data_IF_031956832281
#
_entry.id   IF_031956832281
#
_cell.length_a   1.000
_cell.length_b   1.000
_cell.length_c   1.000
_cell.angle_alpha   90.00
_cell.angle_beta   90.00
_cell.angle_gamma   90.00
#
_symmetry.space_group_name_H-M   'P 1'
#
loop_
_entity.id
_entity.type
_entity.pdbx_description
1 polymer ?
#
# COMPACT_ATOMS: atom_id res chain seq x y z
N UNK A 1 -26.04 -35.52 -37.36
CA UNK A 1 -25.62 -34.57 -36.39
C UNK A 1 -26.59 -33.49 -36.06
N UNK A 2 -27.24 -33.80 -34.96
CA UNK A 2 -29.06 -33.38 -34.72
C UNK A 2 -28.86 -31.69 -34.06
N UNK A 3 -29.54 -31.15 -35.18
CA UNK A 3 -29.58 -29.16 -34.93
C UNK A 3 -29.51 -28.84 -33.37
N UNK A 4 -30.15 -29.95 -32.46
CA UNK A 4 -29.98 -29.44 -30.97
C UNK A 4 -28.35 -29.60 -30.84
N UNK A 5 -27.52 -30.62 -31.52
CA UNK A 5 -26.29 -30.71 -30.66
C UNK A 5 -25.39 -29.48 -31.64
N UNK A 6 -25.54 -29.09 -32.85
CA UNK A 6 -25.12 -28.16 -32.96
C UNK A 6 -25.19 -26.73 -32.28
N UNK A 7 -26.59 -26.73 -32.37
CA UNK A 7 -26.82 -24.90 -31.30
C UNK A 7 -26.11 -24.93 -29.58
N UNK A 8 -26.00 -26.77 -29.03
CA UNK A 8 -25.17 -26.24 -27.58
C UNK A 8 -23.91 -26.66 -28.00
N UNK A 9 -23.03 -26.75 -29.42
CA UNK A 9 -21.70 -26.61 -29.66
C UNK A 9 -20.93 -25.14 -29.55
N UNK A 10 -22.24 -24.36 -29.77
CA UNK A 10 -22.39 -22.86 -30.62
C UNK A 10 -22.52 -22.39 -28.41
N UNK A 11 -23.28 -22.39 -28.38
CA UNK A 11 -24.24 -22.16 -26.97
C UNK A 11 -23.17 -22.08 -26.34
N UNK A 12 -22.68 -23.15 -25.50
CA UNK A 12 -21.82 -23.15 -24.44
C UNK A 12 -20.75 -22.64 -24.38
N UNK A 13 -20.11 -22.51 -25.49
CA UNK A 13 -18.11 -21.99 -25.77
C UNK A 13 -19.18 -19.92 -25.32
N UNK A 14 -20.10 -19.72 -25.96
CA UNK A 14 -20.45 -18.52 -25.81
C UNK A 14 -20.88 -17.68 -24.20
N UNK A 15 -21.44 -19.13 -23.62
CA UNK A 15 -22.10 -18.70 -22.01
C UNK A 15 -20.64 -18.53 -21.28
N UNK A 16 -19.28 -19.83 -21.67
CA UNK A 16 -18.51 -19.71 -21.06
C UNK A 16 -17.09 -18.52 -21.47
N UNK A 17 -16.93 -17.63 -22.77
CA UNK A 17 -16.50 -16.78 -22.64
C UNK A 17 -17.38 -15.61 -22.18
N UNK A 18 -18.53 -15.50 -21.99
CA UNK A 18 -19.00 -14.24 -21.44
C UNK A 18 -18.97 -14.34 -19.84
N UNK A 19 -19.02 -15.75 -19.41
CA UNK A 19 -18.87 -15.52 -17.81
C UNK A 19 -17.40 -15.38 -17.60
N UNK A 20 -16.47 -15.98 -18.20
CA UNK A 20 -15.09 -15.50 -18.32
C UNK A 20 -14.69 -14.14 -18.44
N UNK A 21 -15.53 -13.25 -19.50
CA UNK A 21 -15.53 -12.10 -20.21
C UNK A 21 -16.31 -11.41 -18.29
N UNK A 22 -16.99 -11.36 -18.44
CA UNK A 22 -17.71 -10.80 -16.89
C UNK A 22 -16.92 -10.96 -15.23
N UNK A 23 -15.73 -11.76 -15.25
CA UNK A 23 -15.33 -12.50 -14.14
C UNK A 23 -14.22 -11.35 -14.44
N UNK A 24 -13.42 -11.10 -15.26
CA UNK A 24 -12.20 -10.61 -15.74
C UNK A 24 -12.60 -9.04 -15.63
N UNK A 25 -13.92 -8.68 -15.95
CA UNK A 25 -13.88 -6.94 -16.16
C UNK A 25 -15.25 -6.91 -14.51
N UNK A 26 -15.09 -8.18 -14.11
CA UNK A 26 -15.12 -7.57 -12.22
C UNK A 26 -13.91 -6.85 -11.99
N UNK A 27 -13.54 -5.25 -12.55
CA UNK A 27 -12.90 -4.59 -11.39
C UNK A 27 -13.47 -5.16 -9.67
N UNK A 28 -12.49 -5.40 -9.17
CA UNK A 28 -12.09 -5.60 -7.70
C UNK A 28 -12.42 -4.47 -7.34
N UNK A 29 -13.82 -4.01 -6.94
CA UNK A 29 -14.38 -3.10 -6.16
C UNK A 29 -13.14 -3.63 -4.49
N UNK A 30 -12.49 -3.04 -4.68
CA UNK A 30 -11.86 -3.60 -3.27
C UNK A 30 -12.79 -2.84 -2.17
N UNK A 31 -13.44 -3.73 -1.67
CA UNK A 31 -14.33 -3.28 -0.67
C UNK A 31 -13.73 -2.40 0.66
N UNK A 32 -13.79 -1.13 0.11
CA UNK A 32 -13.00 -0.34 1.67
C UNK A 32 -14.42 -0.57 2.94
N UNK A 33 -13.61 -1.41 3.17
CA UNK A 33 -14.39 -1.87 4.57
C UNK A 33 -14.12 -0.79 5.17
N UNK A 34 -15.03 -0.31 6.23
CA UNK A 34 -15.00 0.69 6.92
C UNK A 34 -13.88 0.47 7.88
N UNK A 35 -12.81 1.07 7.67
CA UNK A 35 -11.68 0.54 9.27
C UNK A 35 -11.83 1.37 9.69
N UNK A 36 -11.81 0.05 10.70
CA UNK A 36 -12.14 0.79 12.02
C UNK A 36 -10.47 1.38 12.89
N UNK A 37 -11.20 2.65 12.98
CA UNK A 37 -9.39 2.98 13.62
C UNK A 37 -8.75 2.38 14.73
N UNK A 38 -7.66 2.47 14.49
CA UNK A 38 -6.74 1.63 15.55
C UNK A 38 -5.19 2.30 15.47
N UNK A 39 -5.00 2.34 17.00
CA UNK A 39 -3.79 2.74 17.48
C UNK A 39 -2.36 2.06 16.68
N UNK A 40 -1.66 2.95 16.15
CA UNK A 40 -0.54 2.95 15.66
C UNK A 40 0.37 2.15 16.23
N UNK A 41 0.91 0.53 16.20
CA UNK A 41 1.48 0.67 17.43
C UNK A 41 2.69 1.14 17.98
N UNK A 42 3.01 0.70 19.12
CA UNK A 42 4.43 1.60 19.53
C UNK A 42 5.68 0.72 19.51
N UNK A 43 6.56 1.41 18.74
CA UNK A 43 8.22 1.02 18.96
C UNK A 43 9.21 1.36 19.37
N UNK A 44 10.46 0.94 19.42
CA UNK A 44 11.92 1.30 19.86
C UNK A 44 12.40 0.76 18.65
N UNK A 45 12.80 1.70 17.37
CA UNK A 45 13.36 1.07 15.52
C UNK A 45 14.39 2.19 15.31
N UNK A 46 15.66 1.82 14.63
CA UNK A 46 16.03 2.86 13.78
C UNK A 46 15.69 3.15 12.40
N UNK A 47 15.98 4.13 12.03
CA UNK A 47 15.77 4.62 10.38
C UNK A 47 16.97 3.64 9.60
N UNK A 48 17.10 3.53 8.49
CA UNK A 48 18.38 2.98 7.73
C UNK A 48 19.52 3.62 7.89
N UNK A 49 19.40 4.78 8.40
CA UNK A 49 20.84 5.72 8.80
C UNK A 49 21.25 5.53 10.38
N UNK A 50 20.29 4.48 10.95
CA UNK A 50 20.98 4.05 12.02
C UNK A 50 20.28 5.36 13.36
N UNK A 51 19.39 5.90 13.13
CA UNK A 51 18.61 7.36 14.20
C UNK A 51 18.06 6.43 14.48
N UNK A 52 17.62 6.66 16.05
CA UNK A 52 16.65 6.13 16.60
C UNK A 52 15.09 6.87 16.21
N UNK A 53 14.30 5.92 15.60
CA UNK A 53 13.26 6.74 15.82
C UNK A 53 11.78 6.67 16.33
N UNK A 54 11.54 7.79 16.99
CA UNK A 54 10.09 7.59 18.17
C UNK A 54 9.04 7.45 17.38
N UNK A 55 7.64 7.11 18.02
CA UNK A 55 6.63 7.05 17.77
C UNK A 55 5.97 8.27 17.51
N UNK A 56 6.37 9.44 18.42
CA UNK A 56 5.81 10.82 17.76
C UNK A 56 6.28 11.31 16.26
N UNK A 57 6.84 10.59 15.95
CA UNK A 57 7.28 10.57 14.43
C UNK A 57 6.04 10.68 13.75
N UNK A 58 5.33 9.85 14.26
CA UNK A 58 3.73 9.71 13.32
C UNK A 58 2.65 10.53 13.82
N UNK A 59 2.96 11.76 14.14
CA UNK A 59 2.23 13.00 14.62
C UNK A 59 1.91 13.96 13.62
N UNK A 60 0.65 14.03 13.38
CA UNK A 60 -0.23 14.50 12.05
C UNK A 60 -0.51 13.98 10.92
N UNK A 61 -0.36 14.02 9.91
CA UNK A 61 -0.83 13.56 8.93
C UNK A 61 0.12 12.24 8.54
N UNK A 62 0.21 11.29 8.02
CA UNK A 62 1.54 10.16 7.74
C UNK A 62 0.74 9.19 6.61
N UNK A 63 1.63 8.78 5.37
CA UNK A 63 1.49 7.79 4.78
C UNK A 63 2.47 7.30 5.07
N UNK A 64 2.19 5.89 5.78
CA UNK A 64 2.83 4.95 6.02
C UNK A 64 3.22 3.70 5.16
N UNK A 65 4.02 3.47 4.53
CA UNK A 65 4.53 2.31 3.13
C UNK A 65 5.22 1.53 3.37
N UNK A 66 4.68 0.07 3.98
CA UNK A 66 5.79 -0.41 4.18
C UNK A 66 5.97 -1.04 2.26
N UNK A 67 7.36 -1.18 2.17
CA UNK A 67 8.31 -1.50 1.13
C UNK A 67 9.57 -2.75 1.39
N UNK A 68 10.24 -2.88 0.63
CA UNK A 68 11.55 -3.80 0.95
C UNK A 68 12.32 -3.46 -0.57
N UNK A 69 13.49 -3.96 -0.70
CA UNK A 69 14.20 -4.32 -1.97
C UNK A 69 14.23 -5.18 -2.80
N UNK A 70 13.72 -6.26 -2.34
CA UNK A 70 13.41 -7.08 -3.01
C UNK A 70 11.91 -7.23 -3.53
N UNK A 71 10.93 -6.26 -3.23
CA UNK A 71 9.80 -6.14 -3.81
C UNK A 71 9.70 -5.71 -4.82
N UNK A 72 9.44 -6.38 -5.98
CA UNK A 72 9.27 -5.83 -7.10
C UNK A 72 8.00 -5.05 -7.80
N UNK A 73 6.78 -5.53 -7.04
CA UNK A 73 5.38 -4.37 -6.71
C UNK A 73 6.04 -2.90 -6.25
N UNK A 74 6.61 -2.93 -5.27
CA UNK A 74 7.27 -1.95 -4.52
C UNK A 74 8.16 -0.73 -5.68
N UNK A 75 8.42 -1.38 -6.55
CA UNK A 75 9.08 -0.52 -7.85
C UNK A 75 8.23 0.05 -8.50
N UNK A 76 7.03 -1.00 -8.80
CA UNK A 76 5.71 -0.21 -9.67
C UNK A 76 5.34 1.09 -9.12
N UNK A 77 5.00 1.07 -7.64
CA UNK A 77 4.40 1.95 -7.10
C UNK A 77 5.14 3.44 -6.58
N UNK A 78 6.61 2.85 -7.35
CA UNK A 78 7.64 4.05 -5.99
C UNK A 78 7.94 5.26 -7.04
N UNK A 79 7.23 5.23 -8.56
CA UNK A 79 7.40 6.54 -9.15
C UNK A 79 5.84 7.39 -8.79
N UNK A 80 4.85 6.52 -8.30
CA UNK A 80 3.63 7.55 -8.25
C UNK A 80 4.02 7.86 -6.26
N UNK A 81 4.55 7.00 -5.42
CA UNK A 81 4.76 7.52 -4.01
C UNK A 81 6.28 8.75 -4.41
N UNK A 82 6.55 8.91 -5.43
CA UNK A 82 7.69 10.09 -5.55
C UNK A 82 7.05 11.12 -5.93
N UNK A 83 6.01 11.00 -6.64
CA UNK A 83 4.51 12.46 -7.30
C UNK A 83 4.19 12.98 -5.94
N UNK A 84 3.54 12.14 -4.77
CA UNK A 84 3.15 12.39 -3.82
C UNK A 84 3.82 12.84 -2.77
N UNK A 85 5.36 12.79 -2.60
CA UNK A 85 6.37 13.38 -1.77
C UNK A 85 6.51 14.69 -2.49
N UNK A 86 6.26 15.11 -3.75
CA UNK A 86 6.84 15.87 -4.08
C UNK A 86 5.86 16.71 -4.46
N UNK A 87 4.45 16.41 -3.98
CA UNK A 87 3.43 17.14 -3.44
C UNK A 87 3.31 17.42 -2.48
N UNK A 88 4.53 17.33 -1.34
CA UNK A 88 4.20 17.86 -0.08
C UNK A 88 3.41 16.57 0.88
N UNK A 89 3.18 15.16 0.16
CA UNK A 89 2.96 14.08 1.01
C UNK A 89 3.77 13.75 2.06
N UNK A 90 3.54 13.84 3.30
CA UNK A 90 4.81 13.46 4.61
C UNK A 90 4.83 11.40 4.33
N UNK A 91 5.16 11.00 3.45
CA UNK A 91 5.51 9.67 3.69
C UNK A 91 6.64 8.90 4.31
N UNK A 92 6.17 8.07 4.96
CA UNK A 92 6.96 7.36 6.11
C UNK A 92 6.88 6.14 5.11
N UNK A 93 8.46 5.85 5.01
CA UNK A 93 8.87 4.23 4.33
C UNK A 93 9.11 3.01 5.71
N UNK A 94 8.25 2.24 5.67
CA UNK A 94 8.68 0.76 6.89
C UNK A 94 9.08 -0.12 6.22
N UNK A 95 10.73 -0.07 6.20
CA UNK A 95 11.64 -1.38 5.77
C UNK A 95 11.26 -2.94 6.25
N UNK A 96 10.63 -3.56 5.36
CA UNK A 96 10.26 -4.56 6.09
C UNK A 96 11.21 -5.62 5.68
N UNK A 97 11.37 -6.39 6.67
CA UNK A 97 12.62 -7.99 6.37
C UNK A 97 14.00 -7.95 5.34
N UNK A 98 14.36 -6.83 5.30
CA UNK A 98 15.36 -6.67 4.18
C UNK A 98 16.69 -6.45 5.08
N UNK A 99 17.64 -5.91 4.22
CA UNK A 99 18.79 -5.99 4.73
C UNK A 99 19.37 -4.12 4.24
N UNK A 100 19.64 -3.32 5.58
CA UNK A 100 19.98 -2.27 5.41
C UNK A 100 20.98 -1.97 4.07
N UNK A 101 21.83 -2.72 3.91
CA UNK A 101 23.19 -2.42 2.66
C UNK A 101 21.87 -2.39 1.33
N UNK A 102 21.23 -3.22 1.12
CA UNK A 102 20.23 -3.67 -0.09
C UNK A 102 19.41 -2.41 -0.14
N UNK A 103 18.44 -2.36 1.24
CA UNK A 103 17.86 -1.19 0.92
C UNK A 103 17.79 0.53 0.55
N UNK A 104 19.03 1.01 1.36
CA UNK A 104 19.77 1.95 1.11
C UNK A 104 20.11 2.00 -0.13
N UNK A 105 20.82 0.54 -1.02
CA UNK A 105 20.94 1.35 -2.60
C UNK A 105 20.04 1.21 -3.10
N UNK A 106 18.94 0.26 -2.87
CA UNK A 106 17.57 0.42 -3.37
C UNK A 106 17.16 1.82 -3.71
N UNK A 107 16.72 2.60 -2.80
CA UNK A 107 16.80 4.20 -2.31
C UNK A 107 17.71 5.04 -3.51
N UNK A 108 18.83 4.78 -3.07
CA UNK A 108 20.07 5.36 -3.80
C UNK A 108 19.71 5.48 -5.50
N UNK A 109 19.47 3.88 -5.95
CA UNK A 109 19.28 3.79 -7.40
C UNK A 109 18.37 4.58 -7.87
N UNK A 110 17.03 4.27 -7.04
CA UNK A 110 15.57 4.69 -7.74
C UNK A 110 14.87 6.19 -7.27
N UNK A 111 15.67 6.75 -6.40
CA UNK A 111 15.35 7.45 -5.76
C UNK A 111 14.61 7.35 -4.28
N UNK A 112 14.40 8.65 -3.45
CA UNK A 112 13.72 8.40 -2.04
C UNK A 112 12.53 8.93 -1.76
N UNK A 113 11.44 8.59 -1.63
CA UNK A 113 10.36 9.48 -1.91
C UNK A 113 9.92 9.56 0.11
N UNK A 114 10.84 8.71 0.77
CA UNK A 114 10.43 8.83 2.36
C UNK A 114 11.10 10.27 3.02
N UNK A 115 10.62 10.28 4.03
CA UNK A 115 11.27 11.72 4.74
C UNK A 115 11.75 10.87 5.97
N UNK A 116 11.68 9.53 6.06
CA UNK A 116 12.47 8.64 6.93
C UNK A 116 12.04 7.52 6.56
N UNK A 117 12.67 6.60 6.72
CA UNK A 117 12.49 4.77 6.49
C UNK A 117 12.93 4.04 8.08
N UNK A 118 11.60 3.79 8.23
CA UNK A 118 12.28 2.84 9.72
C UNK A 118 12.43 1.66 9.38
N UNK A 119 13.64 1.11 10.23
CA UNK A 119 14.06 -0.16 9.27
C UNK A 119 13.58 -1.37 10.51
N UNK A 120 12.68 -2.21 9.87
CA UNK A 120 12.29 -2.93 10.52
C UNK A 120 12.54 -4.33 10.03
N UNK A 121 14.24 -5.00 10.23
CA UNK A 121 14.78 -6.18 10.02
C UNK A 121 13.55 -7.37 10.08
N UNK A 122 13.79 -7.53 11.05
CA UNK A 122 13.14 -9.04 11.89
C UNK A 122 11.03 -9.00 11.44
N UNK A 123 10.71 -7.67 11.29
CA UNK A 123 8.88 -7.20 10.34
C UNK A 123 8.68 -7.66 11.79
N UNK A 124 9.04 -6.72 13.19
CA UNK A 124 8.10 -7.32 14.19
C UNK A 124 7.12 -6.31 14.80
N UNK A 125 7.58 -5.19 13.81
CA UNK A 125 6.93 -3.62 14.01
C UNK A 125 5.33 -3.95 12.61
N UNK A 126 5.73 -4.47 11.52
CA UNK A 126 4.91 -4.76 10.27
C UNK A 126 4.16 -6.00 11.26
N UNK A 127 4.25 -6.81 11.96
CA UNK A 127 3.76 -8.12 12.11
C UNK A 127 2.79 -7.30 13.52
N UNK A 128 3.18 -6.13 14.37
CA UNK A 128 1.85 -5.74 14.98
C UNK A 128 0.94 -5.11 14.59
N UNK A 129 1.44 -4.25 13.90
CA UNK A 129 0.66 -3.65 12.44
C UNK A 129 -0.33 -4.57 11.72
N UNK A 130 -0.15 -5.65 11.70
CA UNK A 130 -0.80 -6.11 10.72
C UNK A 130 -0.64 -6.55 9.38
N UNK A 131 1.05 -6.27 9.31
CA UNK A 131 1.17 -6.56 7.60
C UNK A 131 1.19 -7.10 6.93
N UNK A 132 0.07 -8.26 5.73
CA UNK A 132 0.72 -9.18 5.20
C UNK A 132 1.80 -9.53 4.41
N UNK A 133 2.33 -8.52 4.05
CA UNK A 133 3.59 -8.59 2.59
C UNK A 133 3.69 -7.07 2.75
N UNK A 134 4.34 -7.11 1.31
CA UNK A 134 4.68 -5.49 0.48
C UNK A 134 4.77 -5.93 -0.70
N UNK A 135 4.19 -4.62 -1.33
CA UNK A 135 3.70 -3.34 -0.29
C UNK A 135 2.18 -3.30 -0.15
N UNK A 136 1.97 -2.72 1.32
CA UNK A 136 1.03 -1.86 1.58
C UNK A 136 1.24 -0.48 2.04
N UNK A 137 0.02 0.09 2.65
CA UNK A 137 -0.23 1.34 2.75
C UNK A 137 -1.40 2.16 3.55
N UNK A 138 -0.45 2.58 4.78
CA UNK A 138 -1.35 2.84 5.76
C UNK A 138 -1.42 4.47 6.01
N UNK A 139 -2.56 4.81 6.24
CA UNK A 139 -3.18 6.81 6.38
C UNK A 139 -3.33 6.55 7.87
N UNK A 140 -1.91 7.09 8.69
CA UNK A 140 -2.02 7.45 9.74
C UNK A 140 -2.04 9.23 10.25
N UNK A 141 -3.05 9.77 11.17
CA UNK A 141 -3.52 10.69 11.47
C UNK A 141 -3.29 10.75 13.27
N UNK A 142 -2.42 11.51 13.62
CA UNK A 142 -2.33 11.62 14.80
C UNK A 142 -2.00 10.20 15.99
N UNK A 143 -1.24 9.52 15.05
CA UNK A 143 -0.68 7.91 15.56
C UNK A 143 -1.95 6.70 15.49
N UNK A 144 -2.91 7.49 15.19
CA UNK A 144 -4.11 6.41 14.15
C UNK A 144 -4.06 5.92 13.11
N UNK A 145 -4.15 5.06 12.54
CA UNK A 145 -4.70 4.12 11.62
C UNK A 145 -6.17 4.29 11.52
N UNK A 146 -6.14 4.77 9.99
CA UNK A 146 -7.38 5.41 9.55
C UNK A 146 -7.81 4.96 8.01
N UNK A 147 -6.49 4.57 7.55
CA UNK A 147 -7.30 3.56 6.21
C UNK A 147 -5.92 2.62 6.29
N UNK A 148 -6.15 1.49 5.51
CA UNK A 148 -5.30 1.03 5.08
C UNK A 148 -5.62 0.15 3.58
N UNK A 149 -4.47 0.06 2.51
CA UNK A 149 -4.63 -0.99 1.23
C UNK A 149 -3.63 -1.86 1.55
N UNK A 150 -3.38 -2.90 1.35
CA UNK A 150 -3.06 -3.89 0.73
C UNK A 150 -2.79 -3.81 -0.70
N UNK A 151 -1.52 -4.09 -0.90
CA UNK A 151 -0.78 -4.36 -2.60
C UNK A 151 -0.37 -2.91 -2.67
N UNK A 152 -0.29 -2.62 -4.08
CA UNK A 152 0.35 -0.91 -4.85
C UNK A 152 -0.43 -0.33 -4.07
N UNK A 153 -0.28 1.09 -4.03
CA UNK A 153 -0.65 2.48 -4.08
C UNK A 153 -0.67 2.87 -5.80
N UNK A 154 -2.14 3.18 -5.88
CA UNK A 154 -2.15 3.14 -7.45
C UNK A 154 -3.00 4.76 -7.42
N UNK A 155 -2.66 5.95 -8.24
CA UNK A 155 -3.60 6.72 -8.50
C UNK A 155 -5.16 7.05 -8.30
N UNK A 156 -5.86 5.45 -8.49
CA UNK A 156 -7.54 5.66 -8.09
C UNK A 156 -7.74 5.21 -6.68
N UNK A 157 -6.81 4.43 -5.93
CA UNK A 157 -6.75 4.05 -4.36
C UNK A 157 -6.47 5.43 -3.46
N UNK A 158 -5.75 6.05 -4.28
CA UNK A 158 -4.88 7.32 -3.71
C UNK A 158 -5.96 8.46 -3.71
N UNK A 159 -6.96 8.64 -4.73
CA UNK A 159 -8.19 9.74 -4.99
C UNK A 159 -9.52 9.03 -3.92
N UNK A 160 -9.48 7.75 -4.11
CA UNK A 160 -10.74 7.38 -3.65
C UNK A 160 -10.90 6.83 -2.59
N UNK A 161 -9.72 7.01 -1.48
CA UNK A 161 -9.69 5.97 -0.29
C UNK A 161 -8.57 7.24 0.72
N UNK A 162 -7.73 7.74 0.38
CA UNK A 162 -6.60 8.56 1.26
C UNK A 162 -7.08 9.64 1.05
N UNK A 163 -6.83 10.38 -0.13
CA UNK A 163 -7.41 12.11 -0.24
C UNK A 163 -8.54 12.46 0.47
N UNK A 164 -9.58 11.33 0.06
CA UNK A 164 -11.18 12.50 0.91
C UNK A 164 -10.73 12.67 2.43
N UNK A 165 -9.93 11.50 3.27
CA UNK A 165 -9.52 11.55 4.77
C UNK A 165 -8.43 12.22 4.83
N UNK A 166 -7.41 12.64 4.15
CA UNK A 166 -6.47 14.02 4.43
C UNK A 166 -7.27 14.81 4.06
N UNK A 167 -7.79 15.31 3.13
CA UNK A 167 -8.71 16.68 3.29
C UNK A 167 -9.82 16.97 4.44
N UNK A 168 -10.17 15.78 4.32
CA UNK A 168 -11.39 16.34 5.67
C UNK A 168 -10.32 16.41 7.17
N UNK A 169 -9.14 15.35 7.57
CA UNK A 169 -7.93 16.03 8.45
C UNK A 169 -7.74 17.37 9.02
N UNK A 170 -7.33 17.80 7.53
CA UNK A 170 -6.76 19.04 7.21
C UNK A 170 -7.78 20.40 7.63
N UNK A 171 -9.38 19.78 7.56
CA UNK A 171 -10.25 21.12 7.32
C UNK A 171 -10.67 21.31 8.80
N UNK A 172 -10.22 20.23 9.85
CA UNK A 172 -10.82 20.31 11.00
C UNK A 172 -10.10 20.93 12.05
N UNK A 173 -8.17 21.14 11.64
CA UNK A 173 -7.29 21.18 12.25
C UNK A 173 -7.59 23.29 12.27
#
# INVERSE_FOLDING_TARGET
MNKSLRFLIVLVPIIIFTFFANVLLIEEDEKFSKFNTKNFPSFELNDLNGIPVKYEYLDGIKLVNVWASWCITCLVEHPFLTKLSDANIQIVGLNYKDSNNKASAWLQKHGNPYILSIYDPRGDLAFDLGVTGAPESYLVIDNQVVAHIQGEMTPKKWETIFYPLIKKASNET
#
